data_IF_715441767145
#
_entry.id   IF_715441767145
#
_cell.length_a   1.000
_cell.length_b   1.000
_cell.length_c   1.000
_cell.angle_alpha   90.00
_cell.angle_beta   90.00
_cell.angle_gamma   90.00
#
_symmetry.space_group_name_H-M   'P 1'
#
loop_
_entity.id
_entity.type
_entity.pdbx_description
1 polymer ?
#
# COMPACT_ATOMS: atom_id res chain seq x y z
N UNK A 1 1.84 -27.11 16.75
CA UNK A 1 2.14 -26.50 16.91
C UNK A 1 1.92 -25.05 16.98
N UNK A 2 2.84 -24.29 16.57
CA UNK A 2 2.95 -23.13 16.99
C UNK A 2 2.14 -22.23 16.62
N UNK A 3 1.40 -22.12 17.45
CA UNK A 3 0.41 -21.00 16.68
C UNK A 3 0.31 -19.23 17.33
N UNK A 4 1.58 -18.95 17.79
CA UNK A 4 2.18 -17.62 17.24
C UNK A 4 1.43 -17.04 16.51
N UNK A 5 1.75 -17.10 14.82
CA UNK A 5 0.98 -16.28 14.06
C UNK A 5 -0.61 -16.56 14.40
N UNK A 6 -1.19 -17.46 14.99
CA UNK A 6 -2.40 -17.28 15.39
C UNK A 6 -2.93 -16.04 16.36
N UNK A 7 -1.66 -15.89 17.39
CA UNK A 7 -2.19 -14.86 18.03
C UNK A 7 -1.63 -13.36 17.78
N UNK A 8 -1.18 -13.76 16.64
CA UNK A 8 -1.02 -11.63 15.49
C UNK A 8 -1.87 -11.82 15.16
N UNK A 9 -2.58 -10.30 15.15
CA UNK A 9 -3.59 -9.63 14.56
C UNK A 9 -2.58 -9.17 13.56
N UNK A 10 -3.04 -9.39 12.27
CA UNK A 10 -2.65 -9.03 11.43
C UNK A 10 -4.43 -8.66 10.18
N UNK A 11 -3.74 -7.52 10.09
CA UNK A 11 -5.27 -6.69 9.26
C UNK A 11 -4.44 -6.35 8.35
N UNK A 12 -4.96 -6.64 6.79
CA UNK A 12 -4.90 -6.08 5.38
C UNK A 12 -6.35 -4.87 4.91
N UNK A 13 -5.22 -3.90 4.27
CA UNK A 13 -5.76 -2.90 3.99
C UNK A 13 -6.09 -2.42 2.37
N UNK A 14 -6.81 -1.95 2.24
CA UNK A 14 -6.72 -1.65 0.47
C UNK A 14 -7.10 0.04 0.53
N UNK A 15 -6.22 0.36 -0.28
CA UNK A 15 -6.07 1.58 -0.65
C UNK A 15 -5.79 2.18 -1.91
N UNK A 16 -6.72 3.17 -3.03
CA UNK A 16 -7.32 3.32 -4.19
C UNK A 16 -5.81 4.51 -4.50
N UNK A 17 -4.78 4.19 -5.31
CA UNK A 17 -4.48 5.46 -5.54
C UNK A 17 -4.83 6.33 -6.56
N UNK A 18 -5.15 7.19 -5.97
CA UNK A 18 -5.78 8.22 -6.58
C UNK A 18 -5.62 9.64 -6.89
N UNK A 19 -4.70 9.78 -6.50
CA UNK A 19 -3.49 11.02 -6.13
C UNK A 19 -2.47 11.05 -7.44
N UNK A 20 -3.16 11.62 -8.55
CA UNK A 20 -1.55 12.43 -9.62
C UNK A 20 -0.19 12.12 -9.38
N UNK A 21 -0.23 13.14 -7.93
CA UNK A 21 0.77 13.35 -7.49
C UNK A 21 2.29 12.43 -7.88
N UNK A 22 1.59 11.08 -7.22
CA UNK A 22 2.36 10.16 -6.86
C UNK A 22 2.19 8.97 -8.04
N UNK A 23 1.41 9.68 -9.39
CA UNK A 23 1.78 8.68 -10.87
C UNK A 23 3.18 8.25 -10.86
N UNK A 24 3.50 7.61 -11.52
CA UNK A 24 4.60 6.67 -11.97
C UNK A 24 5.97 7.31 -10.83
N UNK A 25 5.80 7.23 -9.37
CA UNK A 25 6.61 7.41 -8.78
C UNK A 25 7.17 5.58 -8.13
N UNK A 26 8.57 5.79 -7.77
CA UNK A 26 9.29 4.38 -7.50
C UNK A 26 8.59 3.94 -6.21
N UNK A 27 8.38 2.58 -5.64
CA UNK A 27 7.96 2.80 -4.47
C UNK A 27 9.36 3.02 -3.16
N UNK A 28 10.49 2.65 -4.14
CA UNK A 28 11.29 2.82 -3.02
C UNK A 28 11.70 4.50 -2.48
N UNK A 29 11.13 5.70 -3.63
CA UNK A 29 11.34 7.12 -3.63
C UNK A 29 9.93 7.34 -2.59
N UNK A 30 9.08 6.40 -2.43
CA UNK A 30 7.52 6.54 -1.95
C UNK A 30 8.10 7.64 -0.90
N UNK A 31 7.29 8.73 -0.11
CA UNK A 31 8.02 9.30 1.25
C UNK A 31 6.94 8.97 2.20
N UNK A 32 6.12 7.71 2.43
CA UNK A 32 5.18 7.39 3.18
C UNK A 32 6.19 6.14 3.47
N UNK A 33 6.75 6.01 4.82
CA UNK A 33 6.89 4.57 4.97
C UNK A 33 6.98 3.90 5.83
N UNK A 34 7.71 3.79 6.80
CA UNK A 34 7.64 3.55 8.62
C UNK A 34 6.77 2.55 8.67
N UNK A 35 5.78 2.08 9.57
CA UNK A 35 5.04 1.21 9.58
C UNK A 35 3.98 0.55 8.80
N UNK A 36 4.59 0.68 7.33
CA UNK A 36 3.50 0.12 6.26
C UNK A 36 4.41 -0.84 5.34
N UNK A 37 3.84 -1.76 4.95
CA UNK A 37 4.19 -2.91 3.80
C UNK A 37 3.84 -3.00 3.05
N UNK A 38 4.00 -3.03 1.88
CA UNK A 38 3.36 -2.93 0.90
C UNK A 38 3.36 -4.70 0.39
N UNK A 39 1.97 -5.31 0.13
CA UNK A 39 1.88 -6.64 0.17
C UNK A 39 1.68 -7.13 -1.18
N UNK A 40 0.76 -6.21 -2.04
CA UNK A 40 0.20 -6.44 -3.23
C UNK A 40 0.10 -5.20 -3.91
N UNK A 41 0.27 -5.09 -5.24
CA UNK A 41 -0.95 -3.86 -6.36
C UNK A 41 -1.69 -4.77 -6.98
N UNK A 42 -2.66 -4.60 -7.13
CA UNK A 42 -3.88 -5.05 -8.09
C UNK A 42 -3.88 -3.81 -9.31
N UNK A 43 -3.27 -4.10 -10.73
CA UNK A 43 -3.52 -3.88 -11.39
C UNK A 43 -4.49 -3.97 -12.94
N UNK A 44 -5.64 -3.50 -13.01
CA UNK A 44 -6.10 -4.13 -14.22
C UNK A 44 -6.51 -5.58 -13.82
N UNK A 45 -6.95 -5.79 -12.75
CA UNK A 45 -7.18 -6.85 -12.17
C UNK A 45 -6.05 -8.10 -12.37
N UNK A 46 -4.74 -7.64 -12.24
CA UNK A 46 -3.54 -8.23 -12.24
C UNK A 46 -3.02 -8.04 -10.65
N UNK A 47 -2.77 -9.00 -10.28
CA UNK A 47 -1.90 -9.04 -8.52
C UNK A 47 -0.39 -8.44 -9.43
N UNK A 48 0.90 -7.78 -8.55
CA UNK A 48 1.64 -7.32 -8.98
C UNK A 48 2.05 -7.37 -7.60
N UNK A 49 3.19 -8.25 -7.72
CA UNK A 49 4.41 -8.30 -6.29
C UNK A 49 5.08 -6.85 -6.67
N UNK A 50 4.67 -6.06 -5.38
CA UNK A 50 5.41 -4.65 -5.20
C UNK A 50 7.38 -5.30 -4.77
N UNK A 51 7.91 -4.46 -5.40
CA UNK A 51 9.63 -4.17 -5.38
C UNK A 51 9.77 -2.95 -5.30
N UNK A 52 10.85 -2.52 -5.25
CA UNK A 52 11.68 -0.88 -4.70
C UNK A 52 11.02 -0.38 -6.18
N UNK A 53 11.67 -1.14 -7.03
CA UNK A 53 11.69 -0.46 -8.38
C UNK A 53 10.43 -0.56 -9.56
N UNK A 54 8.89 -0.97 -8.79
CA UNK A 54 7.54 -0.84 -9.03
C UNK A 54 7.14 0.35 -8.81
N UNK A 55 6.72 1.12 -10.36
CA UNK A 55 6.08 2.57 -10.33
C UNK A 55 4.46 2.53 -9.43
N UNK A 56 4.18 3.39 -8.81
CA UNK A 56 2.81 3.76 -8.78
C UNK A 56 1.97 3.92 -9.89
N UNK A 57 0.94 3.49 -10.05
CA UNK A 57 0.19 4.35 -11.08
C UNK A 57 -1.31 4.52 -10.79
N UNK A 58 -2.21 5.69 -11.55
CA UNK A 58 -3.30 6.00 -11.17
C UNK A 58 -4.03 4.84 -11.17
N UNK A 59 -4.99 4.48 -10.00
CA UNK A 59 -5.96 3.75 -9.95
C UNK A 59 -5.39 2.43 -9.51
N UNK A 60 -4.11 2.55 -8.99
CA UNK A 60 -3.72 1.41 -8.27
C UNK A 60 -4.32 0.84 -7.12
N UNK A 61 -4.79 -0.08 -7.02
CA UNK A 61 -4.99 -0.67 -5.51
C UNK A 61 -4.41 -1.19 -4.99
N UNK A 62 -3.80 -0.83 -3.61
CA UNK A 62 -2.61 -0.86 -3.13
C UNK A 62 -3.10 -1.84 -2.25
N UNK A 63 -2.52 -3.42 -1.85
CA UNK A 63 -3.19 -3.81 -0.11
C UNK A 63 -1.95 -3.69 0.43
N UNK A 64 -2.10 -3.66 1.61
CA UNK A 64 -1.16 -3.07 2.65
C UNK A 64 -1.47 -3.15 4.18
N UNK A 65 0.06 -3.44 4.98
CA UNK A 65 -0.03 -3.68 6.36
C UNK A 65 0.69 -2.98 6.85
N UNK A 66 0.28 -3.12 8.18
CA UNK A 66 1.19 -1.82 9.09
C UNK A 66 0.14 -1.09 10.21
N UNK A 67 0.31 -0.52 10.66
CA UNK A 67 0.07 0.86 12.30
C UNK A 67 -1.43 0.97 11.32
N UNK A 68 -2.18 0.89 12.04
CA UNK A 68 -3.71 1.80 11.44
C UNK A 68 -3.30 3.03 11.29
N UNK A 69 -2.69 3.44 12.27
CA UNK A 69 -2.77 5.34 11.92
C UNK A 69 -1.65 5.53 10.79
N UNK A 70 -0.80 4.84 10.65
CA UNK A 70 0.07 4.81 9.06
C UNK A 70 -0.80 4.95 7.89
N UNK A 71 -1.64 3.78 8.58
CA UNK A 71 -2.34 3.30 6.85
C UNK A 71 -3.73 4.46 6.63
N UNK A 72 -4.17 4.85 7.66
CA UNK A 72 -4.84 5.69 7.36
C UNK A 72 -4.43 7.09 6.93
N UNK A 73 -3.58 7.44 7.66
CA UNK A 73 -2.43 8.67 6.84
C UNK A 73 -2.40 8.44 5.30
N UNK A 74 -1.95 7.21 5.15
CA UNK A 74 -1.75 7.12 3.67
C UNK A 74 -2.84 6.74 2.75
N UNK A 75 -3.97 6.24 3.41
CA UNK A 75 -5.32 6.31 2.68
C UNK A 75 -5.54 7.50 2.27
N UNK A 76 -5.56 8.85 3.68
CA UNK A 76 -6.02 10.27 3.36
C UNK A 76 -5.15 10.75 2.18
N UNK A 77 -4.28 10.61 1.87
CA UNK A 77 -3.23 11.21 1.13
C UNK A 77 -3.52 10.74 -0.33
N UNK A 78 -3.44 9.35 -0.68
CA UNK A 78 -3.61 9.34 -1.59
C UNK A 78 -4.99 8.64 -2.55
N UNK A 79 -5.70 8.89 -1.49
CA UNK A 79 -7.64 8.53 -1.83
C UNK A 79 -8.39 10.29 -1.98
N UNK A 80 -7.72 10.93 -1.30
CA UNK A 80 -8.19 12.29 -1.28
C UNK A 80 -7.32 13.09 -2.21
N UNK A 81 -7.50 13.80 -3.31
CA UNK A 81 -6.70 14.09 -4.50
C UNK A 81 -7.27 15.70 -4.85
N UNK A 82 -7.01 16.48 -5.26
CA UNK A 82 -7.49 17.74 -5.36
C UNK A 82 -6.92 18.40 -6.82
#
# INVERSE_FOLDING_TARGET
MLNILSNVETSLYEIEMLNYKYENILLRHFPFGGDIIFVRIVRNNESIVPHGDTQLRYKDRLIVTGSKEYVDELKSELEFYY
#
